data_IF_775967212190
#
_entry.id   IF_775967212190
#
_cell.length_a   1.000
_cell.length_b   1.000
_cell.length_c   1.000
_cell.angle_alpha   90.00
_cell.angle_beta   90.00
_cell.angle_gamma   90.00
#
_symmetry.space_group_name_H-M   'P 1'
#
loop_
_entity.id
_entity.type
_entity.pdbx_description
1 polymer ?
#
# COMPACT_ATOMS: atom_id res chain seq x y z
N UNK A 1 -15.14 -12.84 22.08
CA UNK A 1 -15.53 -12.85 19.91
C UNK A 1 -14.67 -12.00 19.24
N UNK A 2 -15.05 -12.66 17.77
CA UNK A 2 -13.25 -11.91 16.97
C UNK A 2 -13.56 -11.66 15.23
N UNK A 3 -12.95 -10.37 15.00
CA UNK A 3 -13.02 -10.01 13.78
C UNK A 3 -11.84 -10.34 12.96
N UNK A 4 -11.92 -10.16 11.75
CA UNK A 4 -10.51 -10.66 10.81
C UNK A 4 -9.93 -9.20 10.15
N UNK A 5 -8.63 -9.03 10.39
CA UNK A 5 -7.75 -7.79 9.52
C UNK A 5 -6.92 -8.10 9.05
N UNK A 6 -5.74 -7.24 8.98
CA UNK A 6 -4.78 -8.00 8.25
C UNK A 6 -3.40 -6.89 8.73
N UNK A 7 -2.44 -7.19 8.70
CA UNK A 7 -1.25 -6.61 8.70
C UNK A 7 -0.17 -7.23 7.16
N UNK A 8 0.95 -6.27 7.15
CA UNK A 8 2.20 -6.69 5.71
C UNK A 8 2.77 -6.93 6.19
N UNK A 9 2.89 -8.25 5.74
CA UNK A 9 4.60 -8.27 5.23
C UNK A 9 5.72 -8.49 4.12
N UNK A 10 6.42 -7.54 4.14
CA UNK A 10 6.88 -7.19 2.62
C UNK A 10 5.40 -6.31 2.14
N UNK A 11 5.22 -7.08 0.66
CA UNK A 11 4.64 -6.27 -0.20
C UNK A 11 3.11 -7.46 0.29
N UNK A 12 2.89 -8.52 0.98
CA UNK A 12 2.10 -9.31 1.07
C UNK A 12 1.37 -8.86 2.54
N UNK A 13 -0.46 -9.31 2.67
CA UNK A 13 -1.18 -9.10 3.85
C UNK A 13 -1.27 -10.45 4.53
N UNK A 14 -0.88 -10.62 5.38
CA UNK A 14 -1.49 -11.95 6.25
C UNK A 14 -2.59 -11.21 7.22
N UNK A 15 -3.97 -12.17 6.85
CA UNK A 15 -4.77 -12.36 7.83
C UNK A 15 -4.10 -12.43 9.71
N UNK A 16 -5.05 -11.40 9.94
CA UNK A 16 -4.50 -11.39 11.66
C UNK A 16 -6.29 -11.61 12.48
N UNK A 17 -6.31 -12.51 13.53
CA UNK A 17 -7.74 -12.62 14.00
C UNK A 17 -7.28 -11.46 15.28
N UNK A 18 -8.54 -10.93 15.83
CA UNK A 18 -8.63 -9.82 16.67
C UNK A 18 -9.47 -10.65 17.83
N UNK A 19 -9.45 -11.14 18.98
CA UNK A 19 -10.05 -11.71 19.73
C UNK A 19 -10.59 -10.86 20.90
N UNK A 20 -11.46 -10.75 21.41
CA UNK A 20 -11.48 -9.17 22.11
C UNK A 20 -12.86 -10.05 23.62
N UNK A 21 -12.10 -10.07 24.61
CA UNK A 21 -13.11 -10.33 25.62
C UNK A 21 -13.00 -8.88 26.85
N UNK A 22 -14.18 -8.71 27.15
CA UNK A 22 -14.41 -8.05 28.10
C UNK A 22 -14.44 -8.30 29.58
N UNK A 23 -14.11 -8.20 30.77
CA UNK A 23 -14.55 -8.43 31.78
C UNK A 23 -14.75 -7.35 32.67
N UNK A 24 -15.41 -7.39 33.66
CA UNK A 24 -15.77 -6.49 34.78
C UNK A 24 -14.41 -6.19 35.79
N UNK A 25 -14.56 -4.41 36.01
CA UNK A 25 -13.66 -4.39 37.16
C UNK A 25 -13.24 -2.60 37.06
N UNK A 26 -11.67 -2.16 36.74
CA UNK A 26 -11.46 -0.67 36.51
C UNK A 26 -11.17 -1.21 35.15
N UNK A 27 -11.70 0.51 34.54
CA UNK A 27 -11.11 0.42 33.16
C UNK A 27 -10.00 0.63 32.56
N UNK A 28 -9.41 -0.86 31.54
CA UNK A 28 -8.65 -0.54 31.16
C UNK A 28 -8.66 -1.53 29.71
N UNK A 29 -7.60 -1.37 28.67
CA UNK A 29 -7.18 -1.92 27.62
C UNK A 29 -5.93 -2.31 27.03
N UNK A 30 -6.15 -3.59 27.26
CA UNK A 30 -4.50 -4.17 26.59
C UNK A 30 -4.57 -5.20 25.40
N UNK A 31 -3.80 -4.67 24.66
CA UNK A 31 -3.31 -5.35 23.02
C UNK A 31 -2.13 -6.23 23.48
N UNK A 32 -2.33 -7.48 23.21
CA UNK A 32 -1.06 -8.27 23.03
C UNK A 32 -0.89 -9.02 21.55
N UNK A 33 -0.10 -9.98 20.89
CA UNK A 33 0.31 -10.65 20.00
C UNK A 33 1.15 -10.22 18.88
N UNK A 34 2.48 -9.30 19.51
CA UNK A 34 3.60 -8.55 18.84
C UNK A 34 2.82 -7.42 18.08
N UNK A 35 2.50 -6.25 18.83
CA UNK A 35 1.67 -5.11 18.08
C UNK A 35 3.23 -4.24 18.41
N UNK A 36 3.09 -3.40 17.16
CA UNK A 36 3.96 -1.85 17.32
C UNK A 36 3.91 -1.19 18.63
N UNK A 37 4.11 -0.12 18.22
CA UNK A 37 3.57 1.21 18.97
C UNK A 37 2.31 1.87 18.68
N UNK A 38 2.55 1.97 17.33
CA UNK A 38 1.21 2.54 16.77
C UNK A 38 0.10 1.78 16.77
N UNK A 39 0.03 0.18 16.82
CA UNK A 39 -0.99 -0.94 17.37
C UNK A 39 -1.36 -0.43 18.76
N UNK A 40 -0.60 -0.43 19.66
CA UNK A 40 -0.62 -0.09 21.41
C UNK A 40 -1.30 1.34 21.28
N UNK A 41 -0.66 1.78 20.64
CA UNK A 41 -1.94 3.55 20.91
C UNK A 41 -3.19 3.40 20.31
N UNK A 42 -3.03 2.29 19.14
CA UNK A 42 -4.52 2.51 18.91
C UNK A 42 -5.75 2.44 19.95
N UNK A 43 -5.36 1.94 20.91
CA UNK A 43 -6.55 1.78 21.67
C UNK A 43 -7.41 3.50 22.42
N UNK A 44 -6.55 3.74 22.20
CA UNK A 44 -6.59 4.91 22.55
C UNK A 44 -7.53 6.17 21.45
N UNK A 45 -7.31 5.61 20.22
CA UNK A 45 -8.08 6.12 18.82
C UNK A 45 -9.56 4.92 18.90
N UNK A 46 -9.45 3.90 18.92
CA UNK A 46 -10.36 2.86 19.00
C UNK A 46 -11.48 3.33 20.09
N UNK A 47 -10.86 3.64 21.39
CA UNK A 47 -11.74 4.19 22.25
C UNK A 47 -12.62 5.29 22.05
N UNK A 48 -12.32 6.00 21.45
CA UNK A 48 -12.70 7.74 20.84
C UNK A 48 -13.20 7.79 19.83
N UNK A 49 -13.49 6.52 19.02
CA UNK A 49 -13.97 6.58 17.69
C UNK A 49 -15.75 5.36 18.17
N UNK A 50 -15.28 4.37 19.03
CA UNK A 50 -16.49 4.15 19.78
C UNK A 50 -17.23 4.70 20.49
N UNK A 51 -17.03 5.63 21.35
CA UNK A 51 -17.96 6.51 22.10
C UNK A 51 -18.33 7.56 20.94
N UNK A 52 -17.68 8.29 19.65
CA UNK A 52 -18.34 9.07 18.84
C UNK A 52 -19.25 8.42 18.22
N UNK A 53 -19.79 7.12 17.87
CA UNK A 53 -20.83 6.45 17.87
C UNK A 53 -21.61 6.12 18.64
N UNK A 54 -21.75 6.87 20.07
CA UNK A 54 -22.40 6.44 21.33
C UNK A 54 -22.69 4.90 21.82
N UNK A 55 -21.48 4.53 21.86
CA UNK A 55 -20.53 3.15 22.52
C UNK A 55 -20.22 3.66 23.68
N UNK A 56 -20.23 3.46 24.72
CA UNK A 56 -19.13 3.40 26.06
C UNK A 56 -18.82 1.91 26.50
N UNK A 57 -17.46 2.15 26.17
CA UNK A 57 -16.50 0.63 26.52
C UNK A 57 -16.54 0.86 27.94
N UNK A 58 -16.66 -0.11 28.94
CA UNK A 58 -16.45 -0.04 30.55
C UNK A 58 -15.60 -1.46 30.83
N UNK A 59 -15.31 -1.80 31.74
CA UNK A 59 -14.60 -2.46 32.48
C UNK A 59 -13.44 -2.89 31.86
N UNK A 60 -12.39 -4.30 31.99
CA UNK A 60 -11.24 -4.61 31.21
C UNK A 60 -11.19 -5.10 29.66
N UNK A 61 -10.87 -4.50 28.58
CA UNK A 61 -10.92 -5.27 27.74
C UNK A 61 -9.64 -5.34 27.10
N UNK A 62 -9.39 -6.78 26.93
CA UNK A 62 -8.38 -7.85 26.32
C UNK A 62 -8.93 -7.76 24.84
N UNK A 63 -7.77 -7.66 24.62
CA UNK A 63 -7.36 -7.87 22.71
C UNK A 63 -6.27 -8.71 22.37
N UNK A 64 -6.44 -9.54 21.83
CA UNK A 64 -4.98 -10.59 21.51
C UNK A 64 -5.48 -10.63 19.91
N UNK A 65 -4.13 -10.33 19.31
CA UNK A 65 -3.88 -10.17 17.78
C UNK A 65 -3.02 -11.37 17.76
N UNK A 66 -3.71 -12.42 16.91
CA UNK A 66 -3.24 -14.07 16.37
C UNK A 66 -3.01 -13.96 15.04
N UNK A 67 -1.85 -14.28 14.32
CA UNK A 67 -0.78 -15.36 15.04
C UNK A 67 -0.01 -14.80 15.63
N UNK A 68 0.90 -14.95 16.92
CA UNK A 68 1.33 -14.34 17.86
C UNK A 68 3.10 -14.29 17.79
N UNK A 69 3.19 -15.02 16.51
CA UNK A 69 4.59 -15.12 16.12
C UNK A 69 4.83 -14.29 14.50
N UNK A 70 3.52 -13.12 14.26
CA UNK A 70 3.63 -12.45 13.14
C UNK A 70 3.74 -11.12 14.46
N UNK A 71 4.88 -9.68 13.58
CA UNK A 71 4.80 -8.70 13.87
C UNK A 71 2.90 -7.87 13.50
N UNK A 72 2.13 -6.73 14.42
CA UNK A 72 1.36 -6.34 13.99
C UNK A 72 1.90 -4.49 13.85
N UNK A 73 1.98 -4.32 12.49
CA UNK A 73 2.20 -2.65 12.77
C UNK A 73 1.72 -1.68 11.80
N UNK A 74 1.39 -0.25 12.16
CA UNK A 74 0.52 0.56 11.76
C UNK A 74 -0.91 0.58 12.10
N UNK A 75 -1.72 1.13 11.66
CA UNK A 75 -2.66 1.71 12.14
C UNK A 75 -4.24 0.88 11.25
N UNK A 76 -3.35 0.01 10.32
CA UNK A 76 -4.69 -0.64 9.87
C UNK A 76 -5.61 -1.71 10.97
N UNK A 77 -5.46 -1.93 11.42
CA UNK A 77 -5.72 -2.68 12.85
C UNK A 77 -6.95 -1.92 13.93
N UNK A 78 -7.18 -0.75 13.59
CA UNK A 78 -7.73 -0.11 14.44
C UNK A 78 -9.29 -0.07 14.06
N UNK A 79 -9.57 -0.47 12.92
CA UNK A 79 -10.62 -0.95 12.67
C UNK A 79 -11.18 -2.24 13.23
N UNK A 80 -10.55 -3.30 12.72
CA UNK A 80 -11.06 -4.64 13.13
C UNK A 80 -11.03 -4.65 14.51
N UNK A 81 -10.13 -3.58 15.35
CA UNK A 81 -10.62 -3.52 17.25
C UNK A 81 -11.36 -3.71 17.35
N UNK A 82 -11.98 -2.40 16.40
CA UNK A 82 -13.88 -1.62 16.95
C UNK A 82 -14.66 -2.48 16.86
N UNK A 83 -14.54 -3.07 15.82
CA UNK A 83 -15.56 -3.83 15.36
C UNK A 83 -15.11 -5.69 16.56
N UNK A 84 -14.02 -5.67 16.87
CA UNK A 84 -13.84 -7.04 17.71
C UNK A 84 -14.48 -7.01 19.07
N UNK A 85 -14.58 -5.10 19.57
CA UNK A 85 -15.03 -4.57 20.62
C UNK A 85 -16.18 -4.55 20.52
N UNK A 86 -17.14 -3.96 19.19
CA UNK A 86 -18.60 -3.89 19.30
C UNK A 86 -19.00 -5.26 19.05
N UNK A 87 -18.64 -6.69 18.91
CA UNK A 87 -18.90 -7.74 18.93
C UNK A 87 -19.11 -7.86 20.46
N UNK A 88 -18.11 -7.66 21.05
CA UNK A 88 -17.98 -8.30 22.49
C UNK A 88 -18.90 -7.74 23.38
N UNK A 89 -19.50 -6.34 23.16
CA UNK A 89 -20.70 -5.97 23.53
C UNK A 89 -21.62 -6.07 23.63
N UNK A 90 -22.02 -7.04 22.07
CA UNK A 90 -23.33 -7.09 21.34
C UNK A 90 -23.90 -6.12 20.90
N UNK A 91 -23.32 -5.01 20.49
CA UNK A 91 -23.61 -3.94 19.57
C UNK A 91 -24.11 -4.19 18.60
N UNK A 92 -23.06 -5.27 17.75
CA UNK A 92 -23.74 -5.53 16.09
C UNK A 92 -24.14 -6.44 15.95
N UNK A 93 -24.72 -7.67 15.72
CA UNK A 93 -24.99 -9.12 15.55
C UNK A 93 -23.74 -9.74 14.73
N UNK A 94 -23.71 -10.96 15.16
CA UNK A 94 -22.91 -11.73 14.62
C UNK A 94 -22.93 -11.86 13.15
N UNK A 95 -22.50 -11.15 12.46
CA UNK A 95 -21.73 -10.98 11.19
C UNK A 95 -21.03 -12.49 10.68
N UNK A 96 -21.48 -12.95 9.15
CA UNK A 96 -20.44 -13.92 8.38
C UNK A 96 -18.59 -13.42 8.80
N UNK A 97 -18.22 -14.05 8.36
CA UNK A 97 -16.73 -13.42 8.19
C UNK A 97 -16.20 -12.43 7.06
N UNK A 98 -15.52 -11.30 8.09
CA UNK A 98 -15.11 -10.66 7.05
C UNK A 98 -14.07 -9.91 7.44
N UNK A 99 -13.15 -9.44 6.36
CA UNK A 99 -11.98 -8.57 6.76
C UNK A 99 -12.32 -7.52 6.83
N UNK A 100 -11.78 -6.51 8.14
CA UNK A 100 -11.68 -4.99 8.16
C UNK A 100 -10.77 -4.57 7.97
N UNK A 101 -10.19 -3.11 7.51
CA UNK A 101 -8.95 -2.67 7.60
C UNK A 101 -9.38 -0.79 7.65
N UNK A 102 -7.95 -0.57 8.65
CA UNK A 102 -8.46 0.89 8.24
C UNK A 102 -7.97 1.52 9.45
N UNK A 103 -7.75 3.05 9.56
CA UNK A 103 -6.99 3.90 10.50
C UNK A 103 -8.43 4.69 11.51
N UNK A 104 -8.17 4.52 12.59
CA UNK A 104 -9.87 4.92 12.85
C UNK A 104 -9.48 6.51 13.80
N UNK A 105 -9.87 8.02 12.86
CA UNK A 105 -10.16 9.28 13.94
C UNK A 105 -10.90 9.17 14.71
N UNK A 106 -10.43 10.22 16.00
CA UNK A 106 -11.02 10.16 16.74
C UNK A 106 -12.88 10.61 17.10
N UNK A 107 -13.40 11.02 15.89
CA UNK A 107 -14.56 11.17 15.71
C UNK A 107 -14.86 10.14 15.03
N UNK A 108 -15.05 8.87 14.69
CA UNK A 108 -15.31 7.91 14.02
C UNK A 108 -15.22 7.51 12.66
N UNK A 109 -14.31 8.46 11.73
CA UNK A 109 -14.19 8.79 10.67
C UNK A 109 -12.54 7.69 10.40
N UNK A 110 -13.17 6.70 9.24
CA UNK A 110 -12.22 5.70 8.69
C UNK A 110 -10.89 6.45 7.48
N UNK A 111 -9.69 6.11 7.86
CA UNK A 111 -8.64 7.24 7.14
C UNK A 111 -8.03 6.08 6.23
N UNK A 112 -7.85 6.49 5.29
CA UNK A 112 -6.92 5.65 4.28
C UNK A 112 -5.74 5.41 5.07
N UNK A 113 -5.00 3.74 4.44
CA UNK A 113 -4.08 2.97 5.08
C UNK A 113 -3.29 2.47 3.78
N UNK A 114 -2.43 2.11 4.36
CA UNK A 114 -1.28 1.28 3.49
C UNK A 114 -1.89 -0.38 3.17
N UNK A 115 -1.77 -0.46 1.96
CA UNK A 115 -1.50 -2.16 2.01
C UNK A 115 -3.22 -2.71 1.54
N UNK A 116 -3.88 -1.89 0.77
CA UNK A 116 -5.44 -2.11 0.81
C UNK A 116 -5.53 -3.46 -1.13
N UNK A 117 -4.54 -3.37 -1.52
CA UNK A 117 -4.28 -4.30 -2.35
C UNK A 117 -3.69 -5.08 -2.39
N UNK A 118 -2.85 -5.31 -1.47
CA UNK A 118 -2.63 -6.89 -0.71
C UNK A 118 -3.90 -7.39 -0.05
N UNK A 119 -4.73 -6.50 0.85
CA UNK A 119 -5.61 -6.95 1.59
C UNK A 119 -7.01 -7.73 0.33
N UNK A 120 -7.14 -6.86 -0.87
CA UNK A 120 -7.91 -7.26 -1.60
C UNK A 120 -7.80 -8.37 -1.93
N UNK A 121 -6.60 -8.88 -2.44
CA UNK A 121 -6.14 -10.42 -3.06
C UNK A 121 -6.28 -11.66 -1.80
N UNK A 122 -5.45 -11.02 -0.78
CA UNK A 122 -5.60 -11.95 0.09
C UNK A 122 -7.22 -12.49 0.66
N UNK A 123 -8.38 -11.15 0.84
CA UNK A 123 -9.90 -11.62 0.63
C UNK A 123 -10.45 -12.47 -0.13
N UNK A 124 -9.95 -11.90 -1.41
CA UNK A 124 -10.57 -12.71 -2.61
C UNK A 124 -9.53 -14.29 -2.52
N UNK A 125 -8.62 -13.97 -1.97
CA UNK A 125 -7.93 -15.70 -1.71
C UNK A 125 -8.67 -16.43 -0.71
N UNK A 126 -8.95 -15.82 -0.20
CA UNK A 126 -9.98 -16.18 1.01
C UNK A 126 -11.71 -16.42 1.32
N UNK A 127 -11.82 -16.05 -0.23
CA UNK A 127 -13.46 -16.01 -0.21
C UNK A 127 -14.22 -14.49 0.91
N UNK A 128 -13.49 -14.10 1.61
CA UNK A 128 -14.11 -13.11 2.30
C UNK A 128 -14.39 -11.91 2.20
N UNK A 129 -15.18 -10.97 2.28
CA UNK A 129 -15.76 -9.71 2.30
C UNK A 129 -14.80 -8.89 2.72
N UNK A 130 -14.37 -7.63 1.73
CA UNK A 130 -13.39 -7.31 2.54
C UNK A 130 -14.17 -5.59 3.00
N UNK A 131 -13.63 -4.67 4.22
CA UNK A 131 -13.93 -3.63 4.33
C UNK A 131 -13.31 -2.79 4.39
N UNK A 132 -13.17 -1.45 3.49
CA UNK A 132 -11.74 -0.68 3.57
C UNK A 132 -12.70 0.84 3.98
N UNK A 133 -10.90 1.12 4.28
CA UNK A 133 -11.48 3.26 3.61
C UNK A 133 -11.95 3.56 2.43
N UNK A 134 -13.32 4.48 2.66
CA UNK A 134 -13.61 5.09 1.81
C UNK A 134 -12.44 5.39 0.69
N UNK A 135 -11.14 6.19 1.31
CA UNK A 135 -10.38 6.97 0.31
C UNK A 135 -8.71 5.42 -0.26
N UNK A 136 -9.31 4.56 0.24
CA UNK A 136 -8.89 3.37 -0.57
C UNK A 136 -9.66 1.96 -1.77
N UNK A 137 -10.41 2.93 -1.79
CA UNK A 137 -11.67 2.28 -2.90
C UNK A 137 -11.13 2.01 -4.19
N UNK A 138 -10.65 3.22 -5.05
CA UNK A 138 -10.16 3.35 -5.93
C UNK A 138 -9.26 2.06 -6.32
N UNK A 139 -8.18 1.87 -5.81
CA UNK A 139 -7.55 1.12 -5.71
C UNK A 139 -7.19 -0.77 -5.64
N UNK A 140 -8.55 -0.76 -4.87
CA UNK A 140 -9.36 -2.05 -4.27
C UNK A 140 -9.92 -2.37 -5.21
N UNK A 141 -10.82 -1.12 -6.10
CA UNK A 141 -12.22 -1.58 -7.29
C UNK A 141 -10.91 -1.82 -8.74
N UNK A 142 -9.31 -1.87 -8.53
CA UNK A 142 -8.43 -2.59 -10.10
C UNK A 142 -8.07 -3.97 -9.42
N UNK A 143 -8.65 -4.32 -8.58
CA UNK A 143 -8.75 -5.59 -7.76
C UNK A 143 -9.84 -6.68 -8.01
N UNK A 144 -9.58 -7.42 -9.82
CA UNK A 144 -10.69 -8.11 -9.94
C UNK A 144 -11.18 -9.40 -9.23
N UNK A 145 -12.51 -9.42 -8.73
CA UNK A 145 -13.14 -10.53 -8.50
C UNK A 145 -12.86 -10.30 -7.16
N UNK A 146 -12.63 -9.43 -6.31
CA UNK A 146 -12.60 -9.02 -4.81
C UNK A 146 -14.36 -8.82 -4.41
N UNK A 147 -14.69 -9.04 -3.57
CA UNK A 147 -16.44 -8.41 -3.03
C UNK A 147 -15.87 -7.56 -1.66
N UNK A 148 -15.45 -6.17 -2.41
CA UNK A 148 -15.39 -5.24 -1.24
C UNK A 148 -16.31 -4.06 -1.12
N UNK A 149 -16.12 -3.27 0.14
CA UNK A 149 -16.55 -2.74 0.41
C UNK A 149 -16.17 -1.11 1.17
N UNK A 150 -16.78 -0.10 0.41
CA UNK A 150 -16.17 1.43 0.65
C UNK A 150 -16.58 1.63 2.19
N UNK A 151 -15.96 2.12 3.38
CA UNK A 151 -16.45 2.70 4.73
C UNK A 151 -15.74 3.91 4.59
N UNK A 152 -16.74 5.02 4.84
CA UNK A 152 -16.13 6.62 5.54
C UNK A 152 -15.81 6.23 6.92
N UNK A 153 -16.70 5.60 7.78
CA UNK A 153 -17.29 6.17 9.24
C UNK A 153 -17.49 4.80 9.94
N UNK A 154 -16.99 4.60 11.03
CA UNK A 154 -17.76 3.70 11.56
C UNK A 154 -19.07 3.20 11.72
N UNK A 155 -19.98 4.42 12.16
CA UNK A 155 -21.23 4.14 12.29
C UNK A 155 -21.90 3.72 11.02
N UNK A 156 -21.37 3.94 9.94
CA UNK A 156 -22.12 3.82 8.73
C UNK A 156 -22.00 2.60 8.49
N UNK A 157 -20.54 1.34 9.20
CA UNK A 157 -20.03 0.20 9.18
C UNK A 157 -21.20 -0.81 10.13
N UNK A 158 -21.24 -0.14 11.56
CA UNK A 158 -22.01 -0.70 12.07
C UNK A 158 -23.67 -0.51 11.63
N UNK A 159 -23.98 0.35 10.86
CA UNK A 159 -25.42 0.41 10.26
C UNK A 159 -25.93 -0.20 9.41
N UNK A 160 -24.37 -1.06 8.55
CA UNK A 160 -24.32 -2.06 7.65
C UNK A 160 -24.70 -3.67 8.27
N UNK A 161 -23.94 -3.38 9.20
CA UNK A 161 -23.94 -4.89 9.78
C UNK A 161 -24.74 -5.11 10.64
N UNK A 162 -25.67 -4.04 11.74
CA UNK A 162 -27.08 -4.00 11.92
C UNK A 162 -28.53 -4.50 11.13
N UNK A 163 -28.03 -4.70 9.78
CA UNK A 163 -29.11 -4.32 8.42
C UNK A 163 -29.66 -2.86 8.29
N UNK A 164 -29.33 -2.30 8.81
CA UNK A 164 -30.22 -0.45 8.94
C UNK A 164 -30.04 0.28 7.67
N UNK A 165 -28.66 -0.56 7.29
CA UNK A 165 -28.32 0.58 5.91
C UNK A 165 -27.10 0.09 5.08
N UNK A 166 -27.26 -0.77 4.23
CA UNK A 166 -26.99 -1.75 3.14
C UNK A 166 -25.57 -0.57 2.84
N UNK A 167 -24.54 -1.01 2.53
CA UNK A 167 -22.87 -0.57 1.89
C UNK A 167 -22.95 -1.22 0.27
N UNK A 168 -23.08 0.07 -0.40
CA UNK A 168 -22.42 -0.95 -1.78
C UNK A 168 -21.41 -1.45 -2.13
N UNK A 169 -21.39 -2.75 -3.04
CA UNK A 169 -19.91 -2.90 -2.82
C UNK A 169 -19.22 -2.14 -4.09
N UNK A 170 -18.12 -2.09 -4.02
CA UNK A 170 -16.89 -1.49 -4.70
C UNK A 170 -17.39 -2.17 -6.08
N UNK A 171 -17.50 -1.07 -7.25
CA UNK A 171 -17.51 -1.21 -8.34
C UNK A 171 -16.23 -1.66 -9.50
N UNK A 172 -16.23 -3.10 -10.29
CA UNK A 172 -15.05 -2.96 -10.71
C UNK A 172 -14.24 -1.74 -11.73
N UNK A 173 -13.02 -1.15 -11.59
CA UNK A 173 -12.23 0.14 -12.00
C UNK A 173 -11.53 -0.78 -12.84
N UNK A 174 -10.94 -0.10 -13.91
CA UNK A 174 -9.96 0.01 -14.93
C UNK A 174 -9.00 0.90 -14.45
N UNK A 175 -7.63 0.33 -15.38
CA UNK A 175 -6.61 1.40 -15.34
C UNK A 175 -7.28 1.84 -16.76
N UNK A 176 -7.31 3.14 -17.75
CA UNK A 176 -7.16 3.90 -18.73
C UNK A 176 -6.29 3.83 -19.04
N UNK A 177 -6.12 3.49 -21.05
CA UNK A 177 -5.46 3.70 -21.85
C UNK A 177 -5.17 4.95 -22.45
N UNK A 178 -5.36 6.14 -21.57
CA UNK A 178 -5.04 7.51 -21.20
C UNK A 178 -3.63 7.90 -22.31
N UNK A 179 -3.59 8.27 -23.06
CA UNK A 179 -2.23 8.71 -23.88
C UNK A 179 -1.03 9.27 -23.24
N UNK A 180 -0.13 8.39 -23.29
CA UNK A 180 1.35 8.70 -22.16
C UNK A 180 1.68 10.18 -22.85
N UNK A 181 1.79 11.45 -21.81
CA UNK A 181 2.03 12.24 -22.58
C UNK A 181 3.77 12.74 -21.65
N UNK A 182 4.67 12.37 -22.51
CA UNK A 182 5.85 12.39 -22.74
C UNK A 182 6.38 13.69 -22.10
N UNK A 183 7.30 13.87 -20.98
CA UNK A 183 7.15 15.19 -20.61
C UNK A 183 8.46 14.97 -19.93
N UNK A 184 9.69 15.36 -20.39
CA UNK A 184 10.16 15.83 -22.28
C UNK A 184 9.78 14.70 -23.29
N UNK A 185 9.49 15.03 -24.17
CA UNK A 185 9.81 14.34 -25.50
C UNK A 185 11.16 14.01 -26.43
N UNK A 186 11.50 12.78 -26.42
CA UNK A 186 12.22 12.59 -27.45
C UNK A 186 12.53 13.34 -28.53
N UNK A 187 11.37 14.22 -28.90
CA UNK A 187 11.58 15.13 -29.87
C UNK A 187 12.07 16.42 -29.98
N UNK A 188 11.65 16.88 -28.76
CA UNK A 188 12.25 18.38 -27.90
C UNK A 188 13.86 18.52 -27.58
N UNK A 189 14.57 17.46 -27.56
CA UNK A 189 16.07 17.31 -27.77
C UNK A 189 16.78 17.35 -28.89
N UNK A 190 17.31 18.72 -28.98
CA UNK A 190 17.88 18.69 -30.48
C UNK A 190 19.35 18.17 -30.28
N UNK A 191 19.05 17.48 -31.87
CA UNK A 191 21.00 16.96 -31.83
C UNK A 191 20.75 15.51 -31.09
N UNK A 192 22.17 14.85 -30.44
CA UNK A 192 22.56 13.82 -29.74
C UNK A 192 21.96 12.51 -30.78
N UNK A 193 21.98 12.78 -31.99
CA UNK A 193 21.48 11.29 -32.23
C UNK A 193 22.28 10.23 -32.48
N UNK A 194 23.15 9.64 -32.21
CA UNK A 194 23.83 8.47 -31.02
C UNK A 194 23.28 7.94 -29.81
N UNK A 195 23.04 8.72 -28.98
CA UNK A 195 22.55 8.92 -27.83
C UNK A 195 20.94 8.69 -27.63
N UNK A 196 20.21 9.36 -28.80
CA UNK A 196 18.74 9.00 -29.06
C UNK A 196 18.16 7.72 -29.79
N UNK A 197 19.32 7.52 -30.54
CA UNK A 197 19.53 5.83 -31.18
C UNK A 197 19.36 4.67 -30.03
N UNK A 198 20.64 4.82 -29.15
CA UNK A 198 21.04 4.36 -27.78
C UNK A 198 19.72 4.30 -26.92
N UNK A 199 19.05 5.23 -26.78
CA UNK A 199 17.32 4.83 -26.13
C UNK A 199 16.30 4.52 -26.48
N UNK A 200 16.39 4.20 -27.87
CA UNK A 200 15.55 3.61 -28.89
C UNK A 200 15.50 2.24 -28.04
N UNK A 201 16.95 1.94 -29.05
CA UNK A 201 17.23 0.31 -28.34
C UNK A 201 17.12 -0.30 -27.05
N UNK A 202 17.47 0.46 -26.06
CA UNK A 202 17.44 0.31 -24.41
C UNK A 202 15.76 0.06 -24.42
N UNK A 203 14.84 1.16 -24.91
CA UNK A 203 13.62 1.01 -24.70
C UNK A 203 13.17 -0.13 -24.97
N UNK A 204 13.24 -1.06 -26.57
CA UNK A 204 12.77 -2.12 -27.47
C UNK A 204 13.51 -3.11 -26.44
N UNK A 205 14.57 -3.19 -26.35
CA UNK A 205 15.10 -4.04 -25.54
C UNK A 205 14.83 -4.51 -24.03
N UNK A 206 14.92 -3.69 -23.28
CA UNK A 206 14.49 -3.70 -22.02
C UNK A 206 15.95 -3.27 -21.36
N UNK A 207 16.93 -2.64 -21.92
CA UNK A 207 18.71 -2.67 -21.81
C UNK A 207 19.07 -1.61 -20.75
N UNK A 208 19.74 -2.02 -19.82
CA UNK A 208 20.68 -0.70 -18.92
C UNK A 208 21.54 0.09 -19.66
N UNK A 209 20.91 1.49 -19.48
CA UNK A 209 22.01 2.83 -20.11
C UNK A 209 22.53 3.27 -19.26
N UNK A 210 23.70 3.46 -20.01
CA UNK A 210 24.67 4.53 -18.77
C UNK A 210 25.39 5.30 -20.47
N UNK A 211 24.61 7.14 -19.50
CA UNK A 211 24.97 8.27 -20.20
C UNK A 211 26.29 8.61 -19.89
N UNK A 212 26.95 9.03 -20.90
CA UNK A 212 28.86 9.77 -20.42
C UNK A 212 28.64 10.95 -21.26
N UNK A 213 28.94 11.73 -20.70
CA UNK A 213 29.57 13.74 -21.26
C UNK A 213 29.50 14.57 -20.16
N UNK A 214 29.55 15.62 -20.80
CA UNK A 214 29.78 16.82 -19.81
C UNK A 214 28.41 17.84 -18.87
N UNK A 215 29.05 18.02 -17.97
CA UNK A 215 27.56 18.89 -17.25
C UNK A 215 26.65 19.16 -18.52
N UNK A 216 25.49 19.86 -18.19
CA UNK A 216 24.76 20.31 -18.96
C UNK A 216 24.60 19.51 -20.34
N UNK A 217 25.00 18.68 -21.09
CA UNK A 217 24.98 18.09 -22.03
C UNK A 217 23.27 17.37 -22.74
N UNK A 218 22.65 17.57 -21.85
CA UNK A 218 20.78 16.84 -21.70
C UNK A 218 20.81 15.61 -21.33
N UNK A 219 21.81 14.88 -20.60
CA UNK A 219 21.69 13.68 -20.28
C UNK A 219 20.39 13.59 -19.04
N UNK A 220 20.17 14.08 -18.27
CA UNK A 220 18.69 13.95 -17.50
C UNK A 220 17.71 14.20 -18.31
N UNK A 221 17.63 15.11 -19.47
CA UNK A 221 16.61 15.13 -20.33
C UNK A 221 16.23 13.88 -21.09
N UNK A 222 17.28 13.57 -21.70
CA UNK A 222 17.46 11.88 -22.23
C UNK A 222 17.35 10.92 -21.62
N UNK A 223 17.25 11.11 -20.27
CA UNK A 223 16.69 9.76 -19.60
C UNK A 223 15.37 9.98 -19.16
N UNK A 224 14.56 10.88 -18.62
CA UNK A 224 13.12 11.77 -18.85
C UNK A 224 12.74 11.20 -20.09
N UNK A 225 13.05 11.43 -21.08
CA UNK A 225 12.30 11.16 -22.14
C UNK A 225 12.17 9.38 -22.62
N UNK A 226 12.93 8.66 -22.03
CA UNK A 226 12.90 7.13 -22.10
C UNK A 226 11.45 6.83 -21.54
N UNK A 227 10.34 7.42 -20.82
CA UNK A 227 9.45 7.05 -20.37
C UNK A 227 8.09 7.04 -21.65
N UNK A 228 8.58 8.62 -22.06
CA UNK A 228 7.33 8.10 -23.35
C UNK A 228 7.96 7.20 -24.92
N UNK A 229 9.04 6.54 -24.77
CA UNK A 229 9.61 5.36 -25.90
C UNK A 229 9.26 4.17 -24.77
N UNK A 230 9.22 3.71 -24.10
CA UNK A 230 8.25 2.28 -23.01
C UNK A 230 7.17 2.22 -23.55
N UNK A 231 6.68 1.33 -23.95
CA UNK A 231 5.12 0.70 -24.21
C UNK A 231 4.96 1.03 -22.97
N UNK A 232 3.26 1.25 -22.85
CA UNK A 232 2.13 0.88 -21.82
C UNK A 232 2.45 -0.10 -20.77
N UNK A 233 2.02 -0.24 -19.68
CA UNK A 233 2.46 -1.27 -18.79
C UNK A 233 0.69 -2.22 -19.25
N UNK A 234 1.08 -3.51 -19.40
CA UNK A 234 -0.32 -4.54 -19.45
C UNK A 234 -1.16 -4.65 -18.48
N UNK A 235 -2.22 -5.53 -18.58
CA UNK A 235 -2.97 -5.24 -17.25
C UNK A 235 -1.93 -6.48 -15.64
N UNK A 236 -1.25 -6.74 -16.45
CA UNK A 236 -0.90 -8.33 -15.34
C UNK A 236 0.40 -6.90 -14.52
N UNK A 237 1.25 -6.38 -15.37
CA UNK A 237 1.81 -4.81 -15.08
C UNK A 237 1.52 -4.10 -14.29
N UNK A 238 0.34 -3.75 -14.59
CA UNK A 238 -0.42 -3.06 -13.35
C UNK A 238 -0.78 -3.44 -12.28
N UNK A 239 -1.24 -5.00 -12.36
CA UNK A 239 -1.25 -5.07 -10.88
C UNK A 239 0.33 -5.56 -10.14
N UNK A 240 1.16 -5.73 -11.04
CA UNK A 240 2.48 -5.66 -10.53
C UNK A 240 2.85 -4.30 -9.36
N UNK A 241 2.71 -3.32 -10.29
CA UNK A 241 3.62 -2.22 -9.64
C UNK A 241 2.11 -1.38 -9.00
N UNK A 242 1.17 -1.48 -9.11
CA UNK A 242 -0.41 -1.47 -8.10
C UNK A 242 -0.20 -2.04 -6.43
N UNK A 243 0.05 -3.23 -7.04
CA UNK A 243 0.75 -3.95 -5.52
C UNK A 243 1.96 -3.56 -4.72
N UNK A 244 2.99 -2.90 -5.24
CA UNK A 244 4.62 -2.27 -4.86
C UNK A 244 3.58 -0.94 -4.09
N UNK A 245 3.01 -0.22 -4.91
CA UNK A 245 2.38 0.94 -4.48
C UNK A 245 1.64 1.22 -3.61
N UNK A 246 0.79 0.35 -3.42
CA UNK A 246 -0.67 0.28 -2.60
C UNK A 246 0.34 0.01 -0.96
N UNK A 247 1.25 -0.77 -1.29
CA UNK A 247 2.09 -1.31 0.24
C UNK A 247 2.92 0.00 1.02
N UNK A 248 3.50 0.82 0.24
CA UNK A 248 3.64 2.26 0.95
C UNK A 248 3.00 3.29 0.64
N UNK A 249 1.69 3.04 0.73
CA UNK A 249 0.63 4.13 0.54
C UNK A 249 0.25 5.05 -0.09
N UNK A 250 0.87 4.83 -1.87
CA UNK A 250 1.43 4.98 -2.45
C UNK A 250 0.01 5.60 -3.56
N UNK A 251 -0.89 6.46 -3.90
CA UNK A 251 -2.14 6.28 -4.77
C UNK A 251 -2.04 5.40 -5.99
N UNK A 252 -2.56 4.90 -6.46
CA UNK A 252 -2.97 4.48 -7.82
C UNK A 252 -2.54 5.44 -9.04
N UNK A 253 -1.62 4.82 -10.30
CA UNK A 253 -1.57 5.70 -11.01
C UNK A 253 -3.09 5.48 -11.70
N UNK A 254 -3.78 6.59 -12.75
CA UNK A 254 -4.62 6.70 -13.70
C UNK A 254 -4.17 6.26 -14.90
N UNK A 255 -2.54 6.41 -15.26
CA UNK A 255 -2.33 5.89 -16.74
C UNK A 255 -1.73 4.35 -16.23
N UNK A 256 -1.53 3.96 -18.06
CA UNK A 256 -0.42 2.50 -18.32
C UNK A 256 1.05 3.26 -18.03
N UNK A 257 0.89 4.41 -17.62
CA UNK A 257 2.82 4.37 -17.40
C UNK A 257 3.71 4.24 -16.50
N UNK A 258 4.84 3.23 -17.63
CA UNK A 258 5.79 2.87 -16.65
C UNK A 258 6.65 3.81 -15.49
N UNK A 259 6.62 3.56 -14.28
CA UNK A 259 7.55 4.30 -13.45
C UNK A 259 8.28 4.49 -13.70
N UNK A 260 8.64 6.03 -12.92
CA UNK A 260 10.16 6.25 -13.10
C UNK A 260 10.79 6.66 -11.69
N UNK A 261 11.47 6.22 -11.66
CA UNK A 261 11.72 6.48 -9.74
C UNK A 261 13.46 7.59 -10.18
N UNK A 262 13.35 8.86 -10.23
CA UNK A 262 14.66 9.40 -9.87
C UNK A 262 15.53 9.48 -8.67
N UNK A 263 16.40 8.95 -8.74
CA UNK A 263 17.90 8.76 -7.01
C UNK A 263 18.44 9.45 -7.25
N UNK A 264 18.83 10.47 -6.50
CA UNK A 264 20.06 11.55 -5.95
C UNK A 264 21.04 10.59 -4.81
N UNK A 265 22.27 11.10 -5.31
CA UNK A 265 23.64 10.55 -4.85
C UNK A 265 23.14 10.40 -3.37
N UNK A 266 23.07 11.08 -2.72
CA UNK A 266 22.81 11.27 -0.82
C UNK A 266 21.48 10.41 -0.54
N UNK A 267 20.68 9.42 -1.24
CA UNK A 267 20.07 8.45 -1.00
C UNK A 267 20.75 7.68 0.09
N UNK A 268 19.78 7.07 1.21
CA UNK A 268 20.24 5.76 1.38
C UNK A 268 20.72 4.38 1.08
N UNK A 269 21.20 3.05 1.35
CA UNK A 269 21.01 1.89 1.01
C UNK A 269 19.40 1.31 0.90
N UNK A 270 18.96 1.34 2.44
CA UNK A 270 17.73 1.30 2.55
C UNK A 270 16.77 1.54 2.09
N UNK A 271 16.47 3.60 1.70
CA UNK A 271 16.07 3.80 0.85
C UNK A 271 15.30 3.28 -0.62
N UNK A 272 16.52 2.80 -1.14
CA UNK A 272 16.80 2.54 -2.75
C UNK A 272 16.67 1.44 -2.68
N UNK A 273 16.90 0.53 -1.92
CA UNK A 273 17.15 -1.19 -2.03
C UNK A 273 15.84 -1.92 -1.15
N UNK A 274 15.27 -0.76 -0.08
CA UNK A 274 14.25 -1.36 0.60
C UNK A 274 15.05 -2.09 1.74
N UNK A 275 13.94 -2.60 2.60
CA UNK A 275 14.57 -3.20 4.02
C UNK A 275 13.95 -2.59 5.38
N UNK A 276 15.25 -2.60 5.72
CA UNK A 276 14.76 -2.48 7.51
C UNK A 276 14.77 -3.22 8.22
N UNK A 277 14.43 -3.01 9.50
CA UNK A 277 13.20 -3.70 10.58
C UNK A 277 11.88 -3.65 10.01
N UNK A 278 10.77 -3.18 9.34
CA UNK A 278 9.95 -3.69 8.89
C UNK A 278 9.89 -3.61 7.17
N UNK A 279 10.32 -4.85 6.65
CA UNK A 279 10.50 -4.70 5.19
C UNK A 279 9.77 -3.87 4.38
N UNK A 280 9.99 -3.30 4.16
CA UNK A 280 9.82 -1.87 2.95
C UNK A 280 10.25 -2.12 1.29
N UNK A 281 9.58 -2.15 0.78
CA UNK A 281 9.87 -1.48 -0.79
C UNK A 281 10.56 0.02 -0.44
N UNK A 282 12.03 -0.08 -1.27
CA UNK A 282 12.73 0.81 -1.38
C UNK A 282 12.66 1.46 -3.12
N UNK A 283 13.31 1.99 -3.58
CA UNK A 283 13.28 3.07 -5.20
C UNK A 283 12.97 1.84 -5.67
N UNK A 284 14.04 0.79 -5.95
CA UNK A 284 14.21 -0.25 -6.81
C UNK A 284 12.78 -0.72 -6.60
N UNK A 285 12.21 -1.12 -6.12
CA UNK A 285 10.96 -1.68 -5.90
C UNK A 285 9.98 -1.09 -6.68
N UNK A 286 9.78 0.52 -6.24
CA UNK A 286 8.93 1.74 -6.83
C UNK A 286 8.92 1.47 -8.18
N UNK A 287 10.40 1.50 -8.73
CA UNK A 287 10.59 1.14 -10.41
C UNK A 287 10.38 0.73 -10.77
N UNK A 288 9.43 -0.99 -10.73
CA UNK A 288 9.41 -1.80 -10.99
C UNK A 288 8.33 -1.92 -12.09
N UNK A 289 9.19 -2.92 -13.14
CA UNK A 289 8.62 -2.36 -14.58
C UNK A 289 8.84 -1.56 -15.14
N UNK A 290 9.71 -0.60 -14.60
CA UNK A 290 9.69 0.86 -15.08
C UNK A 290 11.21 1.15 -15.07
N UNK A 291 11.92 2.73 -14.45
CA UNK A 291 12.93 2.85 -15.25
C UNK A 291 13.49 3.28 -13.72
N UNK A 292 14.69 2.60 -13.38
CA UNK A 292 15.58 3.59 -11.91
C UNK A 292 16.21 3.91 -12.65
N UNK A 293 16.68 5.93 -12.57
CA UNK A 293 17.73 6.62 -12.31
C UNK A 293 18.27 6.93 -11.77
N UNK A 294 19.35 6.55 -11.80
CA UNK A 294 20.99 6.86 -11.05
C UNK A 294 21.40 8.19 -11.36
N UNK A 295 20.96 9.53 -11.22
CA UNK A 295 22.07 10.90 -11.20
C UNK A 295 23.10 10.81 -10.76
N UNK A 296 24.05 11.17 -11.37
CA UNK A 296 25.75 10.99 -11.17
C UNK A 296 25.76 9.87 -10.24
N UNK A 297 25.49 9.11 -11.60
CA UNK A 297 26.38 7.57 -10.75
C UNK A 297 27.80 7.23 -10.17
N UNK A 298 28.72 8.13 -10.66
CA UNK A 298 30.09 8.39 -10.00
C UNK A 298 30.13 8.47 -8.39
N UNK A 299 28.99 9.50 -8.13
CA UNK A 299 28.97 10.26 -6.20
C UNK A 299 28.06 9.04 -5.65
N UNK A 300 27.73 8.37 -5.91
CA UNK A 300 27.29 7.08 -5.38
C UNK A 300 28.14 6.21 -4.06
N UNK A 301 27.97 6.61 -3.06
CA UNK A 301 28.56 5.47 -2.02
C UNK A 301 28.80 3.57 -2.19
N UNK A 302 30.15 3.18 -2.59
CA UNK A 302 30.26 2.12 -3.16
C UNK A 302 29.57 0.76 -2.67
N UNK A 303 29.03 0.82 -0.99
CA UNK A 303 28.46 -0.17 -0.65
C UNK A 303 26.79 -0.22 -1.21
N UNK A 304 26.41 1.17 -1.67
CA UNK A 304 24.66 1.12 -2.27
C UNK A 304 25.08 0.55 -4.01
N UNK A 305 26.33 1.33 -4.50
CA UNK A 305 26.42 0.46 -5.77
C UNK A 305 26.76 -1.53 -5.39
N UNK A 306 27.55 -1.91 -4.76
CA UNK A 306 27.58 -3.31 -4.75
C UNK A 306 26.06 -4.00 -4.42
N UNK A 307 25.28 -3.32 -3.45
CA UNK A 307 24.30 -3.68 -3.09
C UNK A 307 22.95 -3.58 -4.16
N UNK A 308 23.38 -2.67 -5.55
CA UNK A 308 22.53 -2.78 -7.02
C UNK A 308 23.04 -3.60 -7.51
N UNK A 309 24.42 -4.46 -7.62
CA UNK A 309 24.97 -5.36 -8.50
C UNK A 309 24.06 -6.11 -8.81
N UNK A 310 23.43 -7.11 -8.08
CA UNK A 310 22.58 -8.47 -8.08
C UNK A 310 21.25 -7.68 -9.10
N UNK A 311 20.58 -6.49 -8.40
CA UNK A 311 19.09 -5.80 -9.79
C UNK A 311 20.14 -5.85 -10.89
N UNK A 312 21.19 -5.35 -11.01
CA UNK A 312 21.41 -4.43 -12.30
C UNK A 312 21.85 -5.70 -13.09
N UNK A 313 22.00 -7.14 -12.29
CA UNK A 313 22.70 -7.76 -13.28
C UNK A 313 22.07 -9.08 -13.85
N UNK A 314 20.53 -9.04 -12.71
CA UNK A 314 19.62 -10.48 -13.48
C UNK A 314 18.59 -9.55 -13.66
N UNK A 315 17.97 -8.27 -14.22
CA UNK A 315 17.45 -7.76 -14.05
C UNK A 315 15.71 -8.27 -14.25
N UNK A 316 15.78 -8.57 -13.01
CA UNK A 316 14.30 -8.71 -12.25
C UNK A 316 14.46 -8.54 -11.11
#
# INVERSE_FOLDING_TARGET
MSAFGVTLQGIEARKVEVEVEITGGLFSISVVGLPDASVREARERVRAALRSVGMSVRGRVAINLAPADLPKEGALLDLPMAVGIARAMGEIPPVGEAICMGELALDGRIRRVRGAVPAAILAKKAGLPLFVPEANAREVSLVSGVTAYAVSSLGSLFAHFRGERALNPVEGGYVGDAKIEAEPDLADIKGQAQAKRALEIAAAGGHNLILVGSPGSGKTMLAKSLRGLLPPLSDEEVMETLLVRSTVGLPPEESRTRPFRMVHHTATTVSICGGGATLKPGEVSLAHRGVLFLDELTEFRRDLLEALRQPLEDGN
#
